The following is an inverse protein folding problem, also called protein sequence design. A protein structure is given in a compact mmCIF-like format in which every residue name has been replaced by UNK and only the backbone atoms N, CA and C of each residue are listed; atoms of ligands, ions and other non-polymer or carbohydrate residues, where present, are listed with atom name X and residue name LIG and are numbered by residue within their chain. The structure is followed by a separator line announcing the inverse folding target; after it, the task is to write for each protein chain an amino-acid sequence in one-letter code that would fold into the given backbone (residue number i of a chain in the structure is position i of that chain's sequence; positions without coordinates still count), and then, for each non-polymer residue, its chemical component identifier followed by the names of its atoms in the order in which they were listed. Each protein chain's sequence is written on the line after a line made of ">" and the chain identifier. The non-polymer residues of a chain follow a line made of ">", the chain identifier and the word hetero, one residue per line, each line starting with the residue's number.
data_IF_096656152400
#
_entry.id   IF_096656152400
#
_cell.length_a   1.000
_cell.length_b   1.000
_cell.length_c   1.000
_cell.angle_alpha   90.00
_cell.angle_beta   90.00
_cell.angle_gamma   90.00
#
_symmetry.space_group_name_H-M   'P 1'
#
loop_
_entity.id
_entity.type
_entity.pdbx_description
1 polymer ?
#
# COMPACT_ATOMS: atom_id res chain seq x y z
N UNK A 1 8.48 14.68 -3.11
CA UNK A 1 9.48 13.64 -1.83
C UNK A 1 9.65 14.21 -0.71
N UNK A 2 9.87 13.49 0.37
CA UNK A 2 9.91 14.08 1.87
C UNK A 2 11.27 14.51 2.26
N UNK A 3 12.03 14.28 1.22
CA UNK A 3 13.42 14.89 1.27
C UNK A 3 13.75 16.23 1.02
N UNK A 4 13.02 16.98 0.00
CA UNK A 4 13.25 17.88 -0.30
C UNK A 4 12.19 18.56 -0.87
N UNK A 5 10.58 18.50 -0.89
CA UNK A 5 9.30 18.68 -1.63
C UNK A 5 9.36 18.47 -3.24
N UNK A 6 10.35 17.89 -3.53
CA UNK A 6 10.57 17.62 -5.42
C UNK A 6 8.87 16.78 -5.43
N UNK A 7 8.28 17.58 -6.66
CA UNK A 7 7.16 16.84 -6.77
C UNK A 7 7.13 15.70 -7.80
N UNK A 8 6.42 14.70 -7.14
CA UNK A 8 6.31 13.47 -8.44
C UNK A 8 5.21 13.30 -8.59
N UNK A 9 4.43 13.11 -9.65
CA UNK A 9 3.09 14.01 -10.90
C UNK A 9 2.61 12.16 -11.55
N UNK A 10 1.69 11.36 -10.99
CA UNK A 10 1.37 10.20 -11.31
C UNK A 10 -0.06 10.22 -11.98
N UNK A 11 -0.16 9.88 -13.17
CA UNK A 11 -1.06 9.94 -14.48
C UNK A 11 -1.50 7.96 -13.86
N UNK A 12 -2.56 7.61 -13.95
CA UNK A 12 -3.52 6.63 -13.30
C UNK A 12 -4.58 7.13 -14.66
N UNK A 13 -5.49 5.64 -14.83
CA UNK A 13 -7.09 5.98 -15.67
C UNK A 13 -7.63 6.54 -14.28
N UNK A 14 -9.02 7.11 -14.72
CA UNK A 14 -9.85 7.72 -14.12
C UNK A 14 -10.85 7.29 -12.98
N UNK A 15 -10.71 5.75 -13.25
CA UNK A 15 -11.42 5.02 -12.20
C UNK A 15 -10.60 4.02 -11.63
N UNK A 16 -9.50 4.63 -11.54
CA UNK A 16 -8.43 3.85 -10.57
C UNK A 16 -8.19 4.61 -9.31
N UNK A 17 -7.08 4.22 -8.55
CA UNK A 17 -6.21 5.10 -7.11
C UNK A 17 -5.38 4.57 -7.41
N UNK A 18 -4.18 5.49 -7.02
CA UNK A 18 -3.04 5.41 -6.89
C UNK A 18 -2.52 4.76 -5.32
N UNK A 19 -1.27 3.23 -5.78
CA UNK A 19 -1.62 2.56 -4.78
C UNK A 19 0.11 2.92 -4.04
N UNK A 20 0.15 4.01 -3.22
CA UNK A 20 1.04 4.75 -2.90
C UNK A 20 2.48 3.64 -2.29
N UNK A 21 2.38 2.58 -1.76
CA UNK A 21 3.47 1.50 -1.53
C UNK A 21 4.17 0.99 -2.90
N UNK A 22 3.40 0.91 -3.68
CA UNK A 22 3.99 0.59 -5.08
C UNK A 22 4.86 2.07 -5.41
N UNK A 23 4.28 2.73 -5.48
CA UNK A 23 4.74 4.20 -5.81
C UNK A 23 6.55 4.25 -5.23
N UNK A 24 6.57 4.21 -3.38
CA UNK A 24 7.16 4.47 -2.43
C UNK A 24 8.62 3.55 -3.04
N UNK A 25 8.04 2.43 -3.13
CA UNK A 25 9.01 1.19 -3.68
C UNK A 25 9.53 1.26 -4.82
N UNK A 26 9.23 2.16 -5.92
CA UNK A 26 9.39 2.43 -7.15
C UNK A 26 10.70 3.45 -6.77
N UNK A 27 9.90 4.35 -6.05
CA UNK A 27 10.74 6.02 -5.98
C UNK A 27 12.34 5.66 -4.65
N UNK A 28 12.00 4.58 -3.82
CA UNK A 28 13.31 4.45 -3.25
C UNK A 28 13.25 5.10 -2.25
N UNK A 29 12.07 6.02 -2.04
CA UNK A 29 11.76 7.26 -0.61
C UNK A 29 10.45 7.28 -0.35
N UNK A 30 10.32 8.06 0.88
CA UNK A 30 9.06 8.63 1.58
C UNK A 30 8.57 9.50 0.33
N UNK A 31 6.97 10.14 0.46
CA UNK A 31 6.47 10.51 0.00
C UNK A 31 5.18 11.34 0.71
N UNK A 32 4.67 12.56 0.45
CA UNK A 32 3.43 13.00 0.96
C UNK A 32 2.55 12.92 0.01
N UNK A 33 0.98 13.22 -0.01
CA UNK A 33 0.49 14.57 -0.79
C UNK A 33 1.31 15.99 -0.99
N UNK A 34 1.36 16.08 -2.22
CA UNK A 34 1.89 17.28 -2.57
C UNK A 34 0.75 18.71 -2.34
N UNK A 35 1.54 19.38 -2.09
CA UNK A 35 0.85 20.81 -1.79
C UNK A 35 0.82 21.79 -2.91
N UNK A 36 -0.34 22.27 -3.27
CA UNK A 36 -0.01 22.81 -4.67
C UNK A 36 0.25 24.52 -4.86
N UNK A 37 1.05 25.21 -4.72
CA UNK A 37 1.22 26.07 -4.64
C UNK A 37 1.39 26.81 -6.23
N UNK A 38 1.04 27.98 -6.48
CA UNK A 38 0.41 28.71 -7.64
C UNK A 38 2.42 29.16 -8.43
N UNK A 39 3.54 28.57 -7.65
CA UNK A 39 4.74 28.95 -8.48
C UNK A 39 5.25 27.36 -8.92
N UNK A 40 4.15 26.49 -7.89
CA UNK A 40 4.93 25.04 -8.32
C UNK A 40 4.83 24.15 -9.99
N UNK A 41 3.54 26.01 -10.54
CA UNK A 41 3.07 25.06 -11.89
C UNK A 41 2.19 24.24 -12.33
N UNK A 42 1.74 23.72 -11.63
CA UNK A 42 0.47 22.59 -11.40
C UNK A 42 -0.83 23.67 -11.48
N UNK A 43 -1.84 23.30 -12.24
CA UNK A 43 -3.45 24.04 -11.57
C UNK A 43 -3.88 22.38 -11.13
N UNK A 44 -4.65 23.08 -10.15
CA UNK A 44 -5.23 21.60 -9.35
C UNK A 44 -6.47 21.67 -10.25
N UNK A 45 -6.94 20.40 -10.38
CA UNK A 45 -8.18 19.74 -10.86
C UNK A 45 -8.11 19.88 -12.98
N UNK A 46 -6.68 20.88 -13.11
CA UNK A 46 -6.46 20.60 -14.43
C UNK A 46 -5.30 20.26 -14.83
N UNK A 47 -4.66 19.28 -14.29
CA UNK A 47 -3.40 18.74 -14.28
C UNK A 47 -3.58 17.42 -15.76
N UNK A 48 -2.83 17.56 -16.61
CA UNK A 48 -2.44 16.64 -17.67
C UNK A 48 -0.48 16.24 -17.87
N UNK A 49 -0.94 15.63 -18.47
CA UNK A 49 1.02 14.93 -19.10
C UNK A 49 1.78 15.88 -20.13
N UNK A 50 0.93 16.56 -20.91
CA UNK A 50 1.14 17.37 -21.75
C UNK A 50 1.83 18.78 -20.98
N UNK A 51 3.54 19.02 -21.65
CA UNK A 51 3.67 20.22 -21.11
C UNK A 51 3.66 20.47 -19.39
N UNK A 52 4.77 19.57 -18.93
CA UNK A 52 4.36 19.51 -17.51
C UNK A 52 5.55 20.54 -17.71
N UNK A 53 6.03 21.11 -16.18
CA UNK A 53 7.52 21.65 -15.82
C UNK A 53 8.19 20.84 -15.88
N UNK A 54 9.80 21.04 -16.43
CA UNK A 54 10.42 19.96 -16.61
C UNK A 54 11.35 19.45 -15.30
N UNK A 55 11.40 20.26 -14.21
CA UNK A 55 11.38 19.53 -12.82
C UNK A 55 11.06 19.14 -11.77
N UNK A 56 9.99 18.10 -12.95
CA UNK A 56 9.19 16.93 -12.15
C UNK A 56 9.51 15.59 -12.24
N UNK A 57 9.41 14.75 -11.25
CA UNK A 57 9.15 13.53 -11.98
C UNK A 57 7.67 13.07 -12.06
N UNK A 58 7.56 12.71 -13.81
CA UNK A 58 6.28 12.46 -14.50
C UNK A 58 6.29 11.17 -14.25
N UNK A 59 5.20 10.36 -13.96
CA UNK A 59 5.26 8.50 -14.06
C UNK A 59 3.79 8.06 -14.48
N UNK A 60 3.64 7.13 -15.36
CA UNK A 60 2.54 6.55 -15.85
C UNK A 60 2.70 5.19 -15.37
N UNK A 61 0.65 4.59 -14.77
CA UNK A 61 0.93 3.50 -14.71
C UNK A 61 -0.05 2.95 -15.73
N UNK A 62 0.80 1.43 -15.54
CA UNK A 62 0.06 0.51 -17.19
C UNK A 62 -1.44 0.33 -17.43
N UNK A 63 -1.98 0.33 -16.29
CA UNK A 63 -3.55 0.81 -16.86
C UNK A 63 -3.91 2.58 -17.81
N UNK A 64 -2.70 2.77 -18.20
CA UNK A 64 -2.86 3.89 -19.20
C UNK A 64 -2.32 3.18 -20.76
N UNK A 65 -1.25 2.20 -20.79
CA UNK A 65 -0.67 1.66 -21.95
C UNK A 65 -1.90 0.73 -22.90
N UNK A 66 -0.83 1.18 -24.17
CA UNK A 66 -1.94 1.14 -25.00
C UNK A 66 -3.47 1.44 -25.22
N UNK A 67 -3.74 3.03 -24.95
CA UNK A 67 -5.18 3.29 -24.14
C UNK A 67 -4.82 4.97 -25.55
N UNK A 68 -6.17 5.30 -25.84
CA UNK A 68 -6.55 6.30 -27.05
C UNK A 68 -7.09 7.33 -26.42
N UNK A 69 -7.05 8.16 -26.92
CA UNK A 69 -8.48 9.07 -26.90
C UNK A 69 -9.02 9.61 -25.69
N UNK A 70 -8.12 9.77 -24.84
CA UNK A 70 -8.04 10.13 -23.39
C UNK A 70 -8.81 11.23 -23.29
N UNK A 71 -9.14 12.14 -21.76
CA UNK A 71 -9.19 13.31 -21.30
C UNK A 71 -8.28 13.62 -20.85
N UNK A 72 -7.88 14.58 -20.02
CA UNK A 72 -6.80 15.22 -19.58
C UNK A 72 -7.04 16.39 -19.16
N UNK A 73 -6.29 17.09 -17.82
CA UNK A 73 -6.23 18.71 -17.44
C UNK A 73 -5.31 18.78 -18.85
N UNK A 74 -5.51 20.32 -19.00
CA UNK A 74 -4.69 21.21 -20.04
C UNK A 74 -3.48 21.72 -19.73
N UNK A 75 -3.69 21.39 -18.35
CA UNK A 75 -2.45 22.51 -17.32
C UNK A 75 -2.93 24.19 -17.68
N UNK A 76 -4.08 24.27 -17.55
CA UNK A 76 -4.62 25.77 -18.03
C UNK A 76 -5.90 25.28 -16.90
N UNK A 77 -6.26 26.39 -16.49
CA UNK A 77 -7.17 26.58 -15.53
C UNK A 77 -8.90 26.89 -16.11
N UNK A 78 -9.58 25.95 -16.20
CA UNK A 78 -11.04 25.72 -16.57
C UNK A 78 -10.32 24.78 -17.77
N UNK A 79 -9.60 24.68 -18.26
CA UNK A 79 -9.45 23.64 -19.79
C UNK A 79 -8.75 22.66 -19.54
N UNK A 80 -9.25 21.34 -20.25
CA UNK A 80 -9.49 20.05 -20.76
C UNK A 80 -8.96 19.81 -22.37
N UNK A 81 -7.58 18.63 -22.13
CA UNK A 81 -7.79 17.98 -23.58
C UNK A 81 -8.42 17.29 -24.03
N UNK A 82 -8.75 16.66 -24.90
CA UNK A 82 -9.76 15.37 -25.39
C UNK A 82 -8.98 14.72 -26.69
N UNK A 83 -8.92 13.22 -26.95
CA UNK A 83 -8.14 13.25 -27.81
C UNK A 83 -6.57 12.80 -27.75
N UNK A 84 -6.28 12.65 -26.11
CA UNK A 84 -5.31 12.97 -25.55
C UNK A 84 -4.78 11.04 -26.26
N UNK A 85 -3.52 10.96 -26.94
CA UNK A 85 -3.18 9.95 -27.47
C UNK A 85 -1.15 10.14 -26.48
N UNK A 86 -1.40 9.25 -25.48
CA UNK A 86 0.01 9.08 -25.26
C UNK A 86 1.14 8.76 -25.48
N UNK A 87 1.38 8.31 -26.77
CA UNK A 87 2.27 7.63 -27.55
C UNK A 87 2.54 8.56 -28.67
N UNK A 88 1.45 9.44 -29.15
CA UNK A 88 1.42 10.83 -29.92
C UNK A 88 2.30 11.73 -29.06
N UNK A 89 1.52 12.09 -27.76
CA UNK A 89 1.66 13.81 -27.46
C UNK A 89 2.58 13.55 -25.96
N UNK A 90 2.73 12.16 -25.49
CA UNK A 90 3.67 12.56 -24.64
C UNK A 90 5.28 11.49 -24.95
N UNK A 91 6.40 11.99 -25.19
CA UNK A 91 7.46 11.36 -25.17
C UNK A 91 8.20 10.50 -24.69
N UNK A 92 8.35 9.02 -24.97
CA UNK A 92 9.51 8.33 -24.14
C UNK A 92 8.70 8.43 -22.65
N UNK A 93 7.61 7.42 -22.72
CA UNK A 93 6.53 7.18 -21.61
C UNK A 93 7.17 5.90 -21.03
N UNK A 94 7.49 5.54 -19.46
CA UNK A 94 7.82 4.31 -19.17
C UNK A 94 6.22 4.00 -19.10
N UNK A 95 5.84 2.92 -18.39
CA UNK A 95 4.59 2.50 -17.56
C UNK A 95 5.17 1.73 -16.69
N UNK A 96 4.80 1.55 -15.31
CA UNK A 96 4.72 0.93 -14.08
C UNK A 96 3.08 0.26 -13.40
N UNK A 97 3.25 -0.65 -12.69
CA UNK A 97 2.14 -0.63 -12.22
C UNK A 97 2.45 0.02 -10.59
N UNK A 98 1.43 1.19 -10.81
CA UNK A 98 1.09 1.95 -9.67
C UNK A 98 -0.63 2.17 -8.85
N UNK A 99 -1.32 1.68 -9.76
CA UNK A 99 -2.67 1.38 -9.51
C UNK A 99 -3.22 0.59 -8.44
N UNK A 100 -3.92 0.57 -7.52
CA UNK A 100 -4.74 -0.33 -6.47
C UNK A 100 -5.50 -1.41 -7.15
N UNK A 101 -5.72 -2.54 -7.05
CA UNK A 101 -6.04 -3.83 -7.64
C UNK A 101 -7.42 -3.04 -7.25
N UNK A 102 -8.64 -3.70 -8.28
CA UNK A 102 -9.98 -3.50 -7.88
C UNK A 102 -10.18 -4.82 -7.63
N UNK A 103 -11.53 -5.03 -6.89
CA UNK A 103 -12.56 -6.46 -6.57
C UNK A 103 -13.01 -6.64 -8.22
N UNK A 104 -12.71 -7.96 -8.35
CA UNK A 104 -13.24 -8.70 -10.26
C UNK A 104 -11.51 -8.22 -10.80
N UNK A 105 -10.50 -7.58 -10.14
CA UNK A 105 -9.17 -7.86 -11.04
C UNK A 105 -8.37 -8.56 -11.23
N UNK A 106 -7.31 -8.36 -12.62
CA UNK A 106 -7.24 -9.87 -12.88
C UNK A 106 -5.76 -10.55 -12.00
N UNK A 107 -5.96 -11.51 -11.64
CA UNK A 107 -4.72 -12.18 -10.50
C UNK A 107 -3.48 -12.25 -11.28
N UNK A 108 -2.27 -12.00 -10.75
CA UNK A 108 -0.85 -11.80 -11.47
C UNK A 108 -0.33 -13.10 -11.66
N UNK A 109 -1.19 -14.21 -10.51
CA UNK A 109 -0.36 -15.58 -10.99
C UNK A 109 -1.40 -16.09 -12.25
N UNK A 110 -2.55 -16.36 -11.95
CA UNK A 110 -3.62 -16.99 -12.87
C UNK A 110 -3.65 -16.42 -14.19
N UNK A 111 -4.06 -14.67 -14.49
CA UNK A 111 -4.37 -14.09 -15.18
C UNK A 111 -6.00 -14.12 -15.75
N UNK A 112 -6.79 -14.36 -14.69
CA UNK A 112 -7.89 -14.34 -14.81
C UNK A 112 -8.83 -13.31 -13.49
N UNK A 113 -9.61 -12.68 -14.27
CA UNK A 113 -10.75 -11.99 -13.23
C UNK A 113 -11.22 -12.34 -12.17
N UNK A 114 -10.42 -12.90 -10.64
CA UNK A 114 -10.96 -14.18 -9.68
C UNK A 114 -10.16 -12.97 -8.48
N UNK A 115 -9.93 -11.64 -8.16
CA UNK A 115 -9.58 -11.04 -7.20
C UNK A 115 -10.70 -10.90 -6.74
N UNK A 116 -11.09 -11.43 -5.66
CA UNK A 116 -11.63 -10.41 -4.65
C UNK A 116 -11.20 -9.70 -3.20
N UNK A 117 -12.09 -8.67 -2.59
CA UNK A 117 -11.15 -8.05 -1.76
C UNK A 117 -12.10 -7.87 -0.05
N UNK A 118 -11.51 -8.29 0.78
CA UNK A 118 -12.07 -8.62 1.81
C UNK A 118 -11.64 -7.49 3.08
N UNK A 119 -11.64 -7.33 4.00
CA UNK A 119 -11.19 -6.21 5.20
C UNK A 119 -10.56 -7.34 5.90
N UNK A 120 -9.71 -7.45 6.37
CA UNK A 120 -8.87 -8.23 7.59
C UNK A 120 -8.02 -7.17 8.23
N UNK A 121 -8.00 -7.89 9.65
CA UNK A 121 -7.52 -7.06 10.62
C UNK A 121 -5.99 -8.11 10.50
N UNK A 122 -4.69 -7.26 10.39
CA UNK A 122 -2.98 -8.00 10.64
C UNK A 122 -3.07 -8.37 12.10
N UNK A 123 -3.17 -9.37 12.67
CA UNK A 123 -2.97 -9.96 13.72
C UNK A 123 -1.24 -10.16 13.92
N UNK A 124 -0.58 -10.70 13.13
CA UNK A 124 0.94 -10.86 12.76
C UNK A 124 1.43 -10.79 11.74
N UNK A 125 2.94 -11.11 11.40
CA UNK A 125 3.54 -10.57 10.12
C UNK A 125 4.92 -11.03 10.26
N UNK A 126 5.45 -11.74 9.21
CA UNK A 126 6.24 -11.81 9.22
C UNK A 126 7.52 -11.48 8.11
N UNK A 127 8.70 -11.02 8.44
CA UNK A 127 9.70 -10.31 7.52
C UNK A 127 11.24 -10.75 7.20
N UNK A 128 11.54 -11.13 6.42
CA UNK A 128 12.82 -11.21 5.99
C UNK A 128 13.70 -9.89 6.28
N UNK A 129 14.37 -9.76 6.91
CA UNK A 129 15.23 -8.52 7.35
C UNK A 129 16.83 -8.52 6.72
N UNK A 130 16.86 -9.39 5.95
CA UNK A 130 18.34 -9.71 5.29
C UNK A 130 19.13 -9.89 6.23
N UNK A 131 20.26 -8.63 5.71
CA UNK A 131 21.94 -8.38 6.37
C UNK A 131 21.00 -6.59 7.03
N UNK A 132 19.65 -5.76 7.23
CA UNK A 132 19.64 -4.40 7.49
C UNK A 132 20.47 -4.18 8.57
N UNK A 133 20.13 -4.98 9.48
CA UNK A 133 20.55 -4.54 11.47
C UNK A 133 21.53 -4.74 10.94
N UNK A 134 22.28 -6.21 10.81
CA UNK A 134 23.87 -6.96 11.79
C UNK A 134 24.61 -6.25 10.77
N UNK A 135 24.22 -5.65 9.26
CA UNK A 135 25.71 -4.90 9.12
C UNK A 135 25.74 -3.60 9.61
N UNK A 136 24.37 -3.15 10.47
CA UNK A 136 24.52 -1.83 10.78
C UNK A 136 25.13 -1.24 12.00
N UNK A 137 24.82 -2.81 12.79
CA UNK A 137 25.31 -3.29 14.40
C UNK A 137 26.64 -4.04 13.92
N UNK A 138 27.59 -4.42 12.71
CA UNK A 138 28.54 -4.71 13.07
C UNK A 138 28.47 -6.55 13.95
N UNK A 139 27.30 -6.77 13.53
CA UNK A 139 27.18 -8.50 13.89
C UNK A 139 27.79 -9.32 12.55
N UNK A 140 28.96 -9.66 13.47
CA UNK A 140 29.54 -10.97 12.42
C UNK A 140 29.44 -12.36 12.81
N UNK A 141 29.68 -13.05 12.00
CA UNK A 141 30.17 -14.85 12.42
C UNK A 141 31.03 -15.44 11.38
N UNK A 142 32.11 -16.40 11.98
CA UNK A 142 33.02 -17.17 11.06
C UNK A 142 32.16 -18.07 10.63
N UNK A 143 32.36 -18.52 9.51
CA UNK A 143 31.91 -19.70 8.52
C UNK A 143 32.18 -20.51 8.75
N UNK A 144 31.93 -21.30 7.87
CA UNK A 144 33.14 -22.99 7.91
C UNK A 144 34.17 -23.13 7.12
N UNK A 145 34.16 -21.82 6.40
CA UNK A 145 35.84 -21.43 5.87
C UNK A 145 36.58 -20.75 6.31
N UNK A 146 36.26 -20.27 7.95
CA UNK A 146 36.84 -19.40 8.35
C UNK A 146 36.57 -18.24 7.82
N UNK A 147 35.36 -17.81 6.93
CA UNK A 147 35.35 -16.10 6.13
C UNK A 147 34.07 -15.37 7.46
N UNK A 148 34.51 -14.49 7.81
CA UNK A 148 33.92 -13.11 8.54
C UNK A 148 32.31 -13.32 7.28
N UNK A 149 31.12 -13.57 8.40
CA UNK A 149 29.82 -13.31 7.22
C UNK A 149 29.18 -12.45 8.30
N UNK A 150 28.10 -11.75 7.26
CA UNK A 150 26.57 -11.05 8.50
C UNK A 150 25.54 -11.99 8.32
N UNK A 151 25.28 -12.22 9.33
CA UNK A 151 23.90 -13.26 9.61
C UNK A 151 22.77 -12.46 9.20
N UNK A 152 21.95 -13.24 8.71
CA UNK A 152 20.58 -12.98 7.68
C UNK A 152 19.70 -13.66 8.99
N UNK A 153 18.74 -12.65 9.13
CA UNK A 153 17.73 -12.65 10.04
C UNK A 153 16.31 -12.03 9.54
N UNK A 154 15.58 -12.82 10.24
CA UNK A 154 14.20 -13.01 9.92
C UNK A 154 13.31 -12.37 11.45
N UNK A 155 12.03 -11.50 11.10
CA UNK A 155 12.01 -11.34 12.39
C UNK A 155 10.89 -11.77 12.42
N UNK A 156 9.44 -12.35 13.43
CA UNK A 156 8.29 -12.76 13.94
C UNK A 156 7.63 -11.95 14.39
N UNK A 157 5.87 -11.17 14.41
CA UNK A 157 5.54 -10.49 15.33
C UNK A 157 4.33 -11.06 15.22
N UNK A 158 3.63 -11.25 16.38
CA UNK A 158 1.83 -11.38 16.88
C UNK A 158 1.69 -10.45 17.84
N UNK A 159 0.76 -9.56 17.37
CA UNK A 159 -0.13 -8.38 18.42
C UNK A 159 -0.95 -9.16 18.78
N UNK A 160 -0.80 -10.04 20.13
CA UNK A 160 -1.36 -10.56 21.39
C UNK A 160 -2.60 -10.46 21.93
N UNK A 161 -2.77 -8.50 22.31
CA UNK A 161 -3.39 -8.07 22.51
C UNK A 161 -4.65 -7.60 21.58
N UNK A 162 -4.03 -7.28 20.36
CA UNK A 162 -5.29 -7.34 19.33
C UNK A 162 -5.44 -8.22 18.21
N UNK A 163 -5.25 -9.78 19.21
CA UNK A 163 -5.97 -10.92 18.58
C UNK A 163 -6.69 -10.92 19.52
N UNK A 164 -6.79 -10.75 20.78
CA UNK A 164 -7.68 -10.94 21.46
C UNK A 164 -8.67 -9.27 21.40
N UNK A 165 -8.83 -8.52 20.72
CA UNK A 165 -9.87 -7.56 19.96
C UNK A 165 -10.56 -8.24 18.79
N UNK A 166 -9.34 -8.73 17.80
CA UNK A 166 -9.72 -9.86 16.87
C UNK A 166 -11.09 -10.88 17.07
N UNK A 167 -10.82 -11.37 18.10
CA UNK A 167 -11.76 -12.57 18.64
C UNK A 167 -12.90 -12.09 18.56
N UNK A 168 -12.78 -11.21 19.46
CA UNK A 168 -14.15 -10.54 20.01
C UNK A 168 -14.85 -9.88 18.45
N UNK A 169 -13.94 -9.53 17.50
CA UNK A 169 -14.75 -8.57 16.20
C UNK A 169 -15.12 -9.49 15.94
N UNK A 170 -14.70 -11.01 15.44
CA UNK A 170 -14.95 -12.13 14.29
C UNK A 170 -15.89 -13.03 15.73
N UNK A 171 -16.05 -13.50 16.03
CA UNK A 171 -16.32 -13.82 17.32
C UNK A 171 -17.43 -12.98 18.35
N UNK A 172 -18.63 -12.33 18.43
CA UNK A 172 -19.56 -11.87 19.19
C UNK A 172 -21.13 -12.04 18.27
N UNK A 173 -21.78 -12.08 19.52
CA UNK A 173 -23.43 -11.68 19.15
C UNK A 173 -23.79 -10.46 19.35
N UNK A 174 -24.89 -10.21 19.87
CA UNK A 174 -25.33 -8.59 20.66
C UNK A 174 -25.42 -9.02 22.13
N UNK A 175 -24.90 -9.97 22.67
CA UNK A 175 -25.01 -10.50 24.49
C UNK A 175 -23.08 -10.05 24.58
N UNK A 176 -22.74 -10.06 23.62
CA UNK A 176 -20.93 -10.39 23.75
C UNK A 176 -20.00 -10.71 23.12
N UNK A 177 -18.87 -11.17 23.26
CA UNK A 177 -17.39 -11.73 22.47
C UNK A 177 -17.81 -13.31 22.83
N UNK A 178 -17.72 -14.23 21.76
CA UNK A 178 -17.85 -15.75 22.00
C UNK A 178 -16.70 -16.09 22.13
N UNK A 179 -16.22 -16.49 22.93
CA UNK A 179 -14.71 -16.73 23.09
C UNK A 179 -15.08 -18.48 22.50
N UNK A 180 -13.51 -18.62 21.30
CA UNK A 180 -13.42 -20.19 21.24
C UNK A 180 -12.69 -20.27 22.32
N UNK A 181 -12.69 -21.88 22.80
CA UNK A 181 -12.60 -22.55 24.19
C UNK A 181 -10.99 -22.79 24.42
N UNK A 182 -10.06 -22.50 24.08
CA UNK A 182 -8.80 -22.84 24.05
C UNK A 182 -8.32 -21.31 24.35
N UNK A 183 -9.14 -20.28 24.90
CA UNK A 183 -8.80 -18.70 25.03
C UNK A 183 -9.74 -18.15 25.83
N UNK A 184 -10.96 -19.23 26.41
CA UNK A 184 -11.73 -18.77 27.06
C UNK A 184 -11.36 -18.17 28.40
N UNK A 185 -11.94 -17.04 28.98
CA UNK A 185 -11.17 -16.92 30.40
C UNK A 185 -12.09 -17.89 31.76
N UNK A 186 -12.90 -18.73 31.34
CA UNK A 186 -13.21 -19.38 32.08
C UNK A 186 -14.27 -20.59 31.03
N UNK A 187 -13.89 -21.85 31.25
CA UNK A 187 -14.54 -22.85 30.49
C UNK A 187 -16.33 -23.27 31.07
N UNK A 188 -16.34 -22.56 32.35
CA UNK A 188 -17.66 -22.84 32.92
C UNK A 188 -17.92 -21.31 34.26
N UNK A 189 -18.85 -20.98 33.83
CA UNK A 189 -19.32 -19.57 34.88
C UNK A 189 -20.75 -20.40 35.65
N UNK A 190 -20.25 -20.21 37.18
CA UNK A 190 -21.48 -20.73 37.25
C UNK A 190 -22.11 -19.48 38.12
N UNK A 191 -23.21 -19.08 37.90
CA UNK A 191 -24.23 -18.10 38.72
C UNK A 191 -25.36 -18.53 39.86
N UNK A 192 -24.58 -18.18 40.89
CA UNK A 192 -25.58 -18.53 42.13
C UNK A 192 -26.81 -17.24 42.01
N UNK A 193 -27.90 -17.46 41.84
CA UNK A 193 -29.04 -16.77 42.01
C UNK A 193 -29.44 -16.50 43.05
N UNK A 194 -29.49 -17.63 44.40
CA UNK A 194 -29.83 -16.83 45.62
C UNK A 194 -28.53 -17.89 46.42
N UNK A 195 -27.73 -17.05 46.98
CA UNK A 195 -26.70 -17.50 47.55
C UNK A 195 -26.58 -17.67 49.24
N UNK A 196 -27.55 -17.18 49.64
CA UNK A 196 -28.00 -17.63 51.16
C UNK A 196 -29.48 -18.19 51.50
N UNK A 197 -29.79 -19.04 50.42
CA UNK A 197 -30.70 -20.61 50.99
C UNK A 197 -30.29 -21.70 50.93
N UNK A 198 -29.31 -21.97 51.97
CA UNK A 198 -28.61 -22.86 52.35
C UNK A 198 -29.05 -24.21 53.26
#
# INVERSE_FOLDING_TARGET
>A
RNADDSYVVVFTRGDIDVNETKLRNFLGCEIHPAVITEECGLNAGYIGPVGLPENMTVLFDTSLQNTNNLSCGANKEEYHYTGLDIDRDCANVEYHDFAKILDGGICPNCHKHSISISRGIEVGNIFQLGTKYTKTMNMTYLDSNGEEKTPIMGCYGIGVGRLAASVCEAHHDDYGPIWPMPIAPWQVHICAVRSDDA
#
